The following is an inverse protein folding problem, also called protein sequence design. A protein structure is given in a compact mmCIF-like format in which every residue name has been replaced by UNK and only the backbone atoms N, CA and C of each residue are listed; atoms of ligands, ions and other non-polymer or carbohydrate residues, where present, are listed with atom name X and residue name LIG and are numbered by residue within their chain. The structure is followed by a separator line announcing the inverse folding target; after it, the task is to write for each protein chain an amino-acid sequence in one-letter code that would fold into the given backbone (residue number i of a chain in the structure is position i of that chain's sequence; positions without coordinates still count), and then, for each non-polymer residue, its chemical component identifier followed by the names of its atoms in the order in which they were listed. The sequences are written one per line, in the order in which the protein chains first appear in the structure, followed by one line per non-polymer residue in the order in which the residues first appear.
data_IF_747721873051
#
_entry.id   IF_747721873051
#
_cell.length_a   1.000
_cell.length_b   1.000
_cell.length_c   1.000
_cell.angle_alpha   90.00
_cell.angle_beta   90.00
_cell.angle_gamma   90.00
#
_symmetry.space_group_name_H-M   'P 1'
#
loop_
_entity.id
_entity.type
_entity.pdbx_description
1 polymer ?
#
# COMPACT_ATOMS: atom_id res chain seq x y z
N UNK A 1 -9.16 -0.74 19.78
CA UNK A 1 -8.00 -2.22 18.66
C UNK A 1 -6.85 -1.30 18.24
N UNK A 2 -5.45 -1.70 18.25
CA UNK A 2 -4.84 -0.88 17.26
C UNK A 2 -4.64 -1.80 16.10
N UNK A 3 -4.40 -0.88 15.25
CA UNK A 3 -4.25 -0.72 13.86
C UNK A 3 -3.52 -2.01 13.16
N UNK A 4 -3.33 -2.76 12.10
CA UNK A 4 -2.61 -3.65 11.65
C UNK A 4 -1.79 -2.81 10.78
N UNK A 5 -0.33 -3.16 10.65
CA UNK A 5 0.24 -2.40 9.99
C UNK A 5 0.76 -3.21 8.66
N UNK A 6 0.72 -2.77 7.34
CA UNK A 6 0.61 -3.57 6.43
C UNK A 6 1.74 -3.36 5.36
N UNK A 7 2.62 -3.83 5.39
CA UNK A 7 3.51 -3.45 3.71
C UNK A 7 2.79 -4.08 2.39
N UNK A 8 3.28 -3.44 1.39
CA UNK A 8 2.73 -3.77 -0.27
C UNK A 8 4.13 -4.23 -1.04
N UNK A 9 3.60 -5.79 -1.16
CA UNK A 9 4.50 -5.52 -2.57
C UNK A 9 4.16 -5.82 -3.65
N UNK A 10 4.73 -4.56 -4.89
CA UNK A 10 4.18 -4.62 -6.06
C UNK A 10 3.53 -3.16 -6.32
N UNK A 11 3.97 -2.68 -7.65
CA UNK A 11 2.69 -0.79 -8.14
C UNK A 11 2.29 -1.40 -8.83
N UNK A 12 0.98 -2.33 -8.95
CA UNK A 12 0.57 -2.55 -9.98
C UNK A 12 -0.67 -1.62 -9.88
N UNK A 13 -1.37 -1.25 -11.01
CA UNK A 13 -2.60 -0.33 -11.06
C UNK A 13 -3.71 -0.24 -10.11
N UNK A 14 -3.67 -1.46 -10.41
CA UNK A 14 -5.08 -2.01 -9.40
C UNK A 14 -4.57 -1.55 -7.88
N UNK A 15 -3.43 -2.09 -7.33
CA UNK A 15 -3.11 -1.91 -5.58
C UNK A 15 -2.89 0.19 -5.75
N UNK A 16 -2.39 0.15 -6.53
CA UNK A 16 -2.02 1.98 -6.23
C UNK A 16 -3.22 2.97 -6.10
N UNK A 17 -4.20 2.16 -7.51
CA UNK A 17 -5.35 3.34 -7.75
C UNK A 17 -6.95 2.92 -7.48
N UNK A 18 -6.86 1.43 -6.69
CA UNK A 18 -8.17 1.30 -5.48
C UNK A 18 -8.17 0.61 -5.01
N UNK A 19 -6.95 -1.03 -4.45
CA UNK A 19 -6.80 -1.15 -3.14
C UNK A 19 -6.01 -0.57 -2.17
N UNK A 20 -5.15 0.45 -2.15
CA UNK A 20 -4.32 1.02 -1.09
C UNK A 20 -4.67 1.80 -0.97
N UNK A 21 -5.53 3.19 -1.35
CA UNK A 21 -6.74 3.92 -0.97
C UNK A 21 -8.11 3.37 -0.02
N UNK A 22 -8.53 2.18 -0.47
CA UNK A 22 -9.59 1.46 0.19
C UNK A 22 -9.31 0.99 1.33
N UNK A 23 -7.98 0.27 1.72
CA UNK A 23 -7.65 -0.19 2.85
C UNK A 23 -7.39 1.03 3.75
N UNK A 24 -6.63 2.32 3.37
CA UNK A 24 -6.71 3.10 3.85
C UNK A 24 -7.75 4.17 4.40
N UNK A 25 -8.69 3.82 4.29
CA UNK A 25 -10.46 3.65 4.64
C UNK A 25 -10.57 2.88 6.11
N UNK A 26 -9.87 1.61 6.11
CA UNK A 26 -10.27 0.29 7.54
C UNK A 26 -9.89 0.74 8.17
N UNK A 27 -10.89 0.94 9.36
CA UNK A 27 -10.73 1.06 10.56
C UNK A 27 -9.53 -0.05 11.25
N UNK A 28 -9.24 -0.94 10.90
CA UNK A 28 -8.42 -1.98 11.66
C UNK A 28 -7.19 -2.06 10.69
N UNK A 29 -7.27 -1.09 9.46
CA UNK A 29 -5.83 -1.56 8.60
C UNK A 29 -4.71 -0.25 8.44
N UNK A 30 -3.53 0.20 7.88
CA UNK A 30 -2.73 1.11 7.77
C UNK A 30 -2.06 0.57 6.96
N UNK A 31 -1.35 1.42 5.51
CA UNK A 31 -0.53 0.91 4.58
C UNK A 31 0.40 1.60 5.62
N UNK A 32 1.49 1.35 5.37
CA UNK A 32 3.39 2.06 6.27
C UNK A 32 4.01 1.59 5.35
N UNK A 33 3.99 0.90 4.42
CA UNK A 33 5.09 0.97 3.02
C UNK A 33 5.20 -0.11 1.95
N UNK A 34 5.51 0.17 0.96
CA UNK A 34 5.18 -0.13 -0.39
C UNK A 34 6.52 -0.77 -1.45
N UNK A 35 7.00 -1.79 -1.57
CA UNK A 35 7.96 -2.14 -2.51
C UNK A 35 7.77 -2.74 -3.94
N UNK A 36 8.72 -2.64 -4.66
CA UNK A 36 8.54 -2.76 -5.87
C UNK A 36 10.31 -3.61 -6.32
N UNK A 37 10.02 -4.58 -6.94
CA UNK A 37 11.40 -5.07 -8.01
C UNK A 37 12.03 -3.90 -8.69
N UNK A 38 11.28 -2.60 -8.98
CA UNK A 38 12.31 -1.56 -9.48
C UNK A 38 11.99 -0.56 -8.48
N UNK A 39 13.07 0.39 -7.74
CA UNK A 39 13.01 1.29 -6.24
C UNK A 39 12.63 2.32 -7.17
N UNK A 40 12.47 2.76 -8.44
CA UNK A 40 11.81 4.44 -9.05
C UNK A 40 10.20 3.88 -9.03
N UNK A 41 9.91 3.08 -8.98
CA UNK A 41 8.37 2.68 -9.42
C UNK A 41 8.16 2.74 -7.85
N UNK A 42 8.54 2.64 -6.55
CA UNK A 42 8.37 2.66 -5.34
C UNK A 42 8.33 3.61 -4.85
N UNK A 43 9.14 5.12 -5.21
CA UNK A 43 9.71 5.94 -4.91
C UNK A 43 8.21 6.78 -6.30
N UNK A 44 8.18 6.71 -7.27
CA UNK A 44 6.88 7.63 -7.21
C UNK A 44 5.39 7.50 -6.60
N UNK A 45 5.11 6.92 -5.53
CA UNK A 45 3.55 6.51 -5.59
C UNK A 45 3.93 7.25 -3.75
#
# INVERSE_FOLDING_TARGET
MKKIRWGVLSTARIGTKKVIPAMQLGEYCTVTAIASRRLEKAQAL
#
